data_IF_392332305619
#
_entry.id   IF_392332305619
#
_cell.length_a   1.000
_cell.length_b   1.000
_cell.length_c   1.000
_cell.angle_alpha   90.00
_cell.angle_beta   90.00
_cell.angle_gamma   90.00
#
_symmetry.space_group_name_H-M   'P 1'
#
loop_
_entity.id
_entity.type
_entity.pdbx_description
1 polymer ?
#
# COMPACT_ATOMS: atom_id res chain seq x y z
N UNK A 1 32.83 2.21 -1.29
CA UNK A 1 32.22 1.18 -1.29
C UNK A 1 30.51 1.23 -1.46
N UNK A 2 29.79 1.46 -2.61
CA UNK A 2 28.56 2.08 -2.54
C UNK A 2 27.86 1.09 -1.40
N UNK A 3 27.16 1.87 -0.87
CA UNK A 3 25.76 1.13 0.37
C UNK A 3 25.06 0.88 0.01
N UNK A 4 25.10 -0.82 -0.74
CA UNK A 4 24.09 -1.31 -1.47
C UNK A 4 22.81 -2.04 -0.37
N UNK A 5 21.80 -0.70 0.21
CA UNK A 5 21.12 -0.83 1.14
C UNK A 5 19.90 -1.66 0.39
N UNK A 6 19.34 -2.36 0.92
CA UNK A 6 18.11 -3.80 0.29
C UNK A 6 16.83 -2.80 0.76
N UNK A 7 16.05 -2.91 -0.41
CA UNK A 7 14.90 -2.18 -0.04
C UNK A 7 14.31 -2.97 0.20
N UNK A 8 12.81 -3.12 0.98
CA UNK A 8 11.85 -3.53 0.97
C UNK A 8 10.53 -3.15 0.19
N UNK A 9 9.20 -3.34 -0.14
CA UNK A 9 8.44 -3.48 -1.00
C UNK A 9 7.77 -4.67 -0.29
N UNK A 10 6.30 -3.84 0.18
CA UNK A 10 5.69 -5.16 0.62
C UNK A 10 4.17 -4.56 0.20
N UNK A 11 3.81 -5.46 -0.62
CA UNK A 11 2.25 -5.50 -1.33
C UNK A 11 0.82 -6.57 -0.92
N UNK A 12 1.06 -6.87 0.55
CA UNK A 12 0.28 -7.14 1.49
C UNK A 12 -1.59 -6.48 1.09
N UNK A 13 -1.15 -5.32 0.93
CA UNK A 13 -2.36 -4.33 1.03
C UNK A 13 -3.28 -4.54 -0.88
N UNK A 14 -2.21 -4.77 -1.49
CA UNK A 14 -2.83 -5.07 -3.03
C UNK A 14 -2.60 -6.28 -3.70
N UNK A 15 -1.59 -7.05 -3.47
CA UNK A 15 -1.41 -8.50 -3.73
C UNK A 15 -2.52 -9.31 -3.29
N UNK A 16 -2.13 -9.15 -1.66
CA UNK A 16 -2.56 -9.79 -0.44
C UNK A 16 -4.39 -9.70 -0.22
N UNK A 17 -4.67 -8.55 -0.70
CA UNK A 17 -5.90 -8.26 -1.49
C UNK A 17 -6.69 -9.22 -2.25
N UNK A 18 -6.04 -9.37 -2.82
CA UNK A 18 -6.88 -9.83 -4.05
C UNK A 18 -6.50 -11.55 -4.51
N UNK A 19 -6.39 -11.90 -3.50
CA UNK A 19 -6.43 -13.50 -2.76
C UNK A 19 -7.96 -13.89 -2.54
N UNK A 20 -8.34 -14.98 -3.65
CA UNK A 20 -9.68 -15.36 -3.00
C UNK A 20 -9.99 -15.87 -2.03
N UNK A 21 -11.01 -14.63 -1.28
CA UNK A 21 -11.47 -14.92 -0.27
C UNK A 21 -10.73 -13.85 1.09
N UNK A 22 -10.28 -13.00 0.91
CA UNK A 22 -9.50 -12.18 1.29
C UNK A 22 -9.82 -10.63 0.83
N UNK A 23 -10.90 -9.93 2.06
CA UNK A 23 -11.11 -8.89 1.96
C UNK A 23 -10.93 -7.93 2.76
N UNK A 24 -10.03 -6.56 2.79
CA UNK A 24 -9.56 -5.91 3.88
C UNK A 24 -10.91 -4.76 4.05
N UNK A 25 -11.63 -4.48 5.43
CA UNK A 25 -12.30 -3.12 5.33
C UNK A 25 -11.22 -2.18 5.68
N UNK A 26 -11.60 -0.84 5.38
CA UNK A 26 -10.60 0.32 5.76
C UNK A 26 -9.81 -0.08 7.01
N UNK A 27 -10.65 -0.15 8.12
CA UNK A 27 -10.27 -0.35 9.37
C UNK A 27 -8.63 -1.27 9.14
N UNK A 28 -9.37 -2.31 8.59
CA UNK A 28 -8.12 -2.89 8.80
C UNK A 28 -7.07 -3.05 7.59
N UNK A 29 -7.17 -2.35 6.65
CA UNK A 29 -6.08 -1.78 5.68
C UNK A 29 -5.52 -0.97 6.59
N UNK A 30 -5.94 0.29 7.47
CA UNK A 30 -5.12 0.70 7.84
C UNK A 30 -4.75 0.36 9.15
N UNK A 31 -4.84 -0.55 9.78
CA UNK A 31 -3.56 -1.52 10.67
C UNK A 31 -2.90 -2.41 10.29
N UNK A 32 -3.28 -2.76 9.30
CA UNK A 32 -1.91 -3.48 8.22
C UNK A 32 -0.67 -2.91 8.23
N UNK A 33 -1.22 -1.31 7.75
CA UNK A 33 -0.43 -0.39 7.16
C UNK A 33 1.10 0.00 8.36
N UNK A 34 -0.13 0.06 9.26
CA UNK A 34 0.31 0.87 10.79
C UNK A 34 1.49 -0.36 11.02
N UNK A 35 1.16 -1.75 11.41
CA UNK A 35 1.95 -2.69 11.13
C UNK A 35 3.32 -3.10 9.96
N UNK A 36 2.71 -2.69 9.35
CA UNK A 36 4.28 -2.37 7.62
C UNK A 36 4.96 -1.76 7.96
N UNK A 37 4.63 0.01 8.58
CA UNK A 37 5.45 0.69 8.48
C UNK A 37 6.28 0.62 9.93
N UNK A 38 5.78 0.46 10.92
CA UNK A 38 6.10 -0.52 11.99
C UNK A 38 7.50 -1.50 11.96
N UNK A 39 7.07 -2.52 11.04
CA UNK A 39 8.00 -3.48 10.96
C UNK A 39 9.29 -3.00 9.68
N UNK A 40 9.26 -2.01 9.70
CA UNK A 40 10.20 -0.82 8.84
C UNK A 40 11.01 -1.47 7.49
N UNK A 41 9.30 -2.07 6.78
CA UNK A 41 9.28 -1.59 5.36
C UNK A 41 9.17 -0.46 4.69
N UNK A 42 9.94 -0.04 3.64
CA UNK A 42 10.75 1.03 2.56
C UNK A 42 9.56 1.43 2.17
N UNK A 43 8.57 0.80 1.09
CA UNK A 43 7.33 1.08 0.89
C UNK A 43 6.51 0.15 0.98
N UNK A 44 4.76 0.56 1.21
CA UNK A 44 4.01 -0.27 1.10
C UNK A 44 2.59 0.22 0.06
N UNK A 45 3.01 -0.59 -1.00
CA UNK A 45 1.67 -0.96 -2.31
C UNK A 45 0.95 -0.91 -1.79
N UNK A 46 -0.13 -0.27 -1.77
CA UNK A 46 -1.30 0.52 -1.26
C UNK A 46 -2.30 -0.13 -1.77
N UNK A 47 -2.91 -0.40 -2.79
CA UNK A 47 -3.25 -0.35 -4.28
C UNK A 47 -3.77 -0.38 -5.54
N UNK A 48 -5.02 0.34 -5.46
CA UNK A 48 -4.95 1.32 -7.50
C UNK A 48 -5.90 2.01 -6.91
N UNK A 49 -5.75 3.33 -7.28
CA UNK A 49 -6.69 4.27 -7.27
C UNK A 49 -7.69 4.32 -8.09
N UNK A 50 -7.20 3.81 -9.61
CA UNK A 50 -8.68 3.68 -10.78
C UNK A 50 -9.69 2.55 -10.05
N UNK A 51 -9.11 1.79 -8.97
CA UNK A 51 -10.27 0.41 -9.18
C UNK A 51 -12.26 1.49 -8.60
N UNK A 52 -11.72 2.28 -8.16
CA UNK A 52 -13.14 3.00 -7.48
C UNK A 52 -13.05 4.39 -6.69
N UNK A 53 -14.08 4.97 -6.53
CA UNK A 53 -13.70 5.49 -5.34
C UNK A 53 -13.53 5.75 -4.14
N UNK A 54 -14.11 4.50 -3.22
CA UNK A 54 -13.59 4.10 -2.18
C UNK A 54 -12.34 3.56 -1.88
N UNK A 55 -11.67 2.84 -3.02
CA UNK A 55 -10.41 2.75 -2.97
C UNK A 55 -9.18 3.92 -3.05
N UNK A 56 -9.78 4.89 -3.24
CA UNK A 56 -9.38 6.48 -3.57
C UNK A 56 -9.36 7.11 -2.14
N UNK A 57 -10.74 6.80 -1.99
CA UNK A 57 -10.85 7.04 -0.61
C UNK A 57 -9.91 6.63 0.30
N UNK A 58 -9.49 5.18 0.80
CA UNK A 58 -8.61 4.33 1.48
C UNK A 58 -7.57 5.06 0.78
N UNK A 59 -6.84 4.96 0.29
CA UNK A 59 -5.20 5.97 -0.31
C UNK A 59 -5.47 6.43 0.27
N UNK A 60 -6.21 8.04 -0.04
CA UNK A 60 -6.00 9.26 0.75
C UNK A 60 -6.17 8.94 2.36
N UNK A 61 -6.61 8.24 2.83
CA UNK A 61 -6.87 7.68 4.34
C UNK A 61 -5.68 7.37 4.64
N UNK A 62 -4.66 6.73 4.18
CA UNK A 62 -3.24 5.54 4.26
C UNK A 62 -2.57 6.63 4.16
N UNK A 63 -2.13 8.15 2.74
CA UNK A 63 -1.51 8.74 3.27
C UNK A 63 -1.60 10.10 4.16
N UNK A 64 -2.92 10.39 4.55
CA UNK A 64 -2.85 11.33 5.78
C UNK A 64 -2.29 10.75 7.06
N UNK A 65 -1.65 9.44 7.18
CA UNK A 65 -1.13 8.73 8.32
C UNK A 65 0.09 9.26 8.45
N UNK A 66 0.51 9.83 8.01
CA UNK A 66 2.04 10.42 7.28
C UNK A 66 3.30 9.46 7.70
N UNK A 67 3.18 7.93 7.26
CA UNK A 67 3.99 7.11 7.85
C UNK A 67 5.70 7.34 6.94
N UNK A 68 6.72 6.63 7.69
CA UNK A 68 7.77 6.44 7.27
C UNK A 68 8.23 5.73 6.44
N UNK A 69 7.52 4.79 6.00
CA UNK A 69 7.11 4.09 5.06
C UNK A 69 6.61 4.95 3.66
N UNK A 70 6.90 4.74 2.65
CA UNK A 70 6.72 5.54 1.18
C UNK A 70 5.11 4.66 0.95
N UNK A 71 3.96 5.62 0.96
CA UNK A 71 2.61 4.73 0.37
C UNK A 71 2.49 4.69 -1.31
N UNK A 72 2.75 3.98 -1.64
CA UNK A 72 2.82 3.58 -3.24
C UNK A 72 1.15 3.12 -4.15
N UNK A 73 1.02 3.29 -5.01
CA UNK A 73 -0.26 2.89 -5.41
C UNK A 73 -0.24 2.65 -6.93
N UNK A 74 -0.37 1.38 -6.95
CA UNK A 74 -0.21 0.77 -8.45
C UNK A 74 -1.35 1.12 -9.78
N UNK A 75 -0.61 1.33 -10.94
CA UNK A 75 -1.46 1.88 -12.09
C UNK A 75 -0.73 0.83 -13.42
N UNK A 76 -2.20 1.20 -14.18
CA UNK A 76 -1.82 0.51 -15.43
C UNK A 76 -1.30 1.51 -16.39
N UNK A 77 -0.32 1.34 -17.40
CA UNK A 77 0.05 1.88 -18.79
C UNK A 77 -0.88 2.31 -19.94
N UNK A 78 -1.85 2.86 -19.36
CA UNK A 78 -2.34 3.28 -20.64
C UNK A 78 -2.48 4.06 -21.27
N UNK A 79 -2.14 4.41 -22.55
CA UNK A 79 -2.29 6.08 -23.25
C UNK A 79 -3.76 6.75 -22.64
N UNK A 80 -3.25 8.13 -22.48
CA UNK A 80 -4.33 9.08 -22.21
C UNK A 80 -4.99 9.55 -23.37
#
# INVERSE_FOLDING_TARGET
>A
MTDSRIRFVDCTLRDGEQAPGVFFTLEEKLAIADLLNAAGVDVIDAGMPSVSKEERATLTALVARNYRASVAATVRALRG
#
